data_IF_840453146843
#
_entry.id   IF_840453146843
#
_cell.length_a   1.000
_cell.length_b   1.000
_cell.length_c   1.000
_cell.angle_alpha   90.00
_cell.angle_beta   90.00
_cell.angle_gamma   90.00
#
_symmetry.space_group_name_H-M   'P 1'
#
loop_
_entity.id
_entity.type
_entity.pdbx_description
1 polymer ?
#
# COMPACT_ATOMS: atom_id res chain seq x y z
N UNK A 1 -6.01 -13.09 -5.55
CA UNK A 1 -5.24 -12.27 -5.22
C UNK A 1 -4.83 -12.06 -6.99
N UNK A 2 -4.25 -13.29 -7.22
CA UNK A 2 -3.82 -12.80 -9.32
C UNK A 2 -4.85 -12.46 -10.43
N UNK A 3 -6.25 -13.19 -9.95
CA UNK A 3 -6.86 -12.43 -10.72
C UNK A 3 -7.40 -11.10 -10.56
N UNK A 4 -7.18 -10.26 -9.56
CA UNK A 4 -6.95 -8.77 -9.06
C UNK A 4 -6.15 -8.49 -9.78
N UNK A 5 -4.28 -8.51 -9.79
CA UNK A 5 -3.41 -8.30 -10.01
C UNK A 5 -3.57 -8.37 -11.98
N UNK A 6 -3.77 -9.51 -12.30
CA UNK A 6 -4.63 -9.37 -13.78
C UNK A 6 -5.08 -8.63 -14.22
N UNK A 7 -6.28 -7.93 -13.50
CA UNK A 7 -7.70 -6.68 -14.35
C UNK A 7 -6.74 -5.59 -13.94
N UNK A 8 -5.93 -4.96 -12.87
CA UNK A 8 -5.07 -4.77 -12.86
C UNK A 8 -3.67 -4.40 -13.91
N UNK A 9 -3.20 -5.46 -13.90
CA UNK A 9 -2.31 -5.68 -15.68
C UNK A 9 -2.99 -5.03 -16.95
N UNK A 10 -4.36 -5.43 -16.78
CA UNK A 10 -4.60 -5.19 -18.46
C UNK A 10 -5.19 -3.41 -18.38
N UNK A 11 -5.12 -3.34 -17.21
CA UNK A 11 -5.07 -1.21 -17.33
C UNK A 11 -4.09 -0.73 -17.29
N UNK A 12 -3.02 -1.41 -16.61
CA UNK A 12 -1.44 -0.78 -16.98
C UNK A 12 -0.86 -2.26 -16.82
N UNK A 13 -0.30 -2.06 -17.82
CA UNK A 13 0.97 -3.79 -17.48
C UNK A 13 1.94 -3.13 -16.59
N UNK A 14 2.43 -2.28 -16.21
CA UNK A 14 4.01 -1.29 -15.30
C UNK A 14 2.99 -1.56 -13.88
N UNK A 15 1.58 -1.10 -13.84
CA UNK A 15 0.83 -1.40 -12.26
C UNK A 15 1.07 -2.84 -12.00
N UNK A 16 0.19 -3.67 -13.06
CA UNK A 16 0.25 -4.85 -12.82
C UNK A 16 1.74 -5.48 -12.43
N UNK A 17 2.73 -5.64 -13.03
CA UNK A 17 3.80 -5.97 -12.70
C UNK A 17 4.74 -5.64 -11.38
N UNK A 18 4.47 -4.19 -10.89
CA UNK A 18 4.76 -3.80 -9.86
C UNK A 18 3.96 -4.23 -9.08
N UNK A 19 2.62 -4.98 -8.35
CA UNK A 19 2.13 -5.96 -7.97
C UNK A 19 2.81 -7.36 -7.67
N UNK A 20 2.85 -7.65 -8.91
CA UNK A 20 3.05 -9.08 -9.23
C UNK A 20 4.97 -8.83 -8.78
N UNK A 21 5.55 -8.43 -8.80
CA UNK A 21 6.50 -7.67 -8.22
C UNK A 21 6.71 -8.00 -6.41
N UNK A 22 5.92 -7.17 -6.18
CA UNK A 22 5.80 -7.19 -4.75
C UNK A 22 5.22 -8.73 -4.13
N UNK A 23 4.23 -8.80 -4.80
CA UNK A 23 4.04 -10.57 -4.18
C UNK A 23 5.37 -11.58 -4.54
N UNK A 24 5.83 -11.78 -5.85
CA UNK A 24 6.87 -12.27 -5.47
C UNK A 24 8.28 -11.96 -5.06
N UNK A 25 8.53 -11.09 -4.53
CA UNK A 25 9.28 -10.98 -2.93
C UNK A 25 8.67 -11.02 -2.02
N UNK A 26 7.56 -10.67 -1.30
CA UNK A 26 7.10 -11.65 0.04
C UNK A 26 7.37 -12.83 -0.06
N UNK A 27 7.00 -14.00 -0.96
CA UNK A 27 6.98 -15.08 -0.80
C UNK A 27 8.50 -15.66 -1.21
N UNK A 28 9.59 -14.66 -1.35
CA UNK A 28 11.18 -15.27 -1.62
C UNK A 28 11.80 -14.53 -0.36
N UNK A 29 10.89 -14.19 0.73
CA UNK A 29 11.14 -13.61 2.42
C UNK A 29 11.72 -12.16 2.08
N UNK A 30 11.45 -11.61 0.72
CA UNK A 30 12.13 -9.95 0.95
C UNK A 30 11.04 -9.25 1.22
N UNK A 31 10.38 -9.03 2.01
CA UNK A 31 9.58 -8.51 2.93
C UNK A 31 9.37 -6.58 3.24
N UNK A 32 10.67 -6.59 3.29
CA UNK A 32 10.56 -5.12 3.40
C UNK A 32 10.32 -4.59 2.27
N UNK A 33 11.11 -4.93 0.87
CA UNK A 33 11.31 -4.89 -0.37
C UNK A 33 9.63 -5.17 -0.72
N UNK A 34 9.03 -6.13 -0.93
CA UNK A 34 7.81 -6.13 -1.07
C UNK A 34 7.02 -5.19 -0.95
N UNK A 35 7.02 -5.01 0.59
CA UNK A 35 6.18 -3.84 1.22
C UNK A 35 6.48 -2.20 0.49
N UNK A 36 7.44 -2.16 0.24
CA UNK A 36 7.97 -1.39 -0.19
C UNK A 36 7.37 -0.62 -2.02
N UNK A 37 7.60 -2.06 -2.74
CA UNK A 37 7.20 -1.88 -3.88
C UNK A 37 5.71 -1.69 -4.01
N UNK A 38 4.72 -2.46 -3.18
CA UNK A 38 3.43 -2.56 -2.93
C UNK A 38 2.82 -0.94 -2.73
N UNK A 39 3.77 -0.09 -1.33
CA UNK A 39 3.41 1.06 -1.39
C UNK A 39 3.75 1.83 -2.35
N UNK A 40 4.40 1.48 -2.81
CA UNK A 40 5.30 2.62 -4.24
C UNK A 40 3.98 2.31 -5.45
N UNK A 41 3.57 1.09 -5.84
CA UNK A 41 2.24 0.88 -6.83
C UNK A 41 0.66 1.63 -5.64
N UNK A 42 0.34 1.78 -5.16
CA UNK A 42 -0.48 2.00 -4.42
C UNK A 42 -0.27 3.71 -4.27
N UNK A 43 0.59 4.51 -4.41
CA UNK A 43 0.88 5.65 -4.56
C UNK A 43 0.55 6.19 -6.46
N UNK A 44 1.06 5.09 -6.97
CA UNK A 44 0.95 5.57 -8.39
C UNK A 44 -0.05 5.22 -9.11
N UNK A 45 -0.68 4.37 -8.36
CA UNK A 45 -2.40 3.68 -8.95
C UNK A 45 -3.24 5.04 -8.26
N UNK A 46 -3.26 5.18 -7.71
CA UNK A 46 -4.40 6.54 -6.95
C UNK A 46 -3.89 7.96 -7.53
N UNK A 47 -2.32 7.99 -7.82
CA UNK A 47 -2.53 9.18 -8.76
C UNK A 47 -2.78 8.97 -10.38
N UNK A 48 -2.92 7.92 -10.60
CA UNK A 48 -3.28 7.83 -12.26
C UNK A 48 -4.78 8.23 -12.61
N UNK A 49 -5.45 7.77 -11.50
CA UNK A 49 -6.99 7.92 -11.65
C UNK A 49 -7.19 9.15 -12.05
N UNK A 50 -6.51 10.08 -11.56
CA UNK A 50 -7.07 11.20 -11.27
C UNK A 50 -6.48 12.18 -12.76
N UNK A 51 -5.38 11.62 -12.98
CA UNK A 51 -5.09 12.34 -14.17
C UNK A 51 -3.92 13.70 -13.73
N UNK A 52 -3.96 14.11 -12.28
CA UNK A 52 -3.15 15.14 -11.99
C UNK A 52 -2.21 15.11 -11.47
N UNK A 53 -0.81 15.37 -11.82
CA UNK A 53 0.29 14.25 -11.29
C UNK A 53 1.31 15.27 -10.56
N UNK A 54 0.84 16.95 -9.86
CA UNK A 54 1.27 17.72 -9.11
C UNK A 54 0.93 17.45 -7.91
N UNK A 55 0.00 16.57 -7.14
CA UNK A 55 -0.88 16.89 -6.05
C UNK A 55 0.25 14.97 -5.26
N UNK A 56 0.56 15.74 -3.98
CA UNK A 56 0.59 14.88 -3.10
C UNK A 56 -0.44 13.58 -2.31
N UNK A 57 0.41 12.65 -2.38
CA UNK A 57 -0.31 11.11 -2.28
C UNK A 57 -1.66 11.16 -1.19
N UNK A 58 -1.96 12.37 0.12
CA UNK A 58 -2.69 12.70 0.54
C UNK A 58 -4.01 13.04 0.11
N UNK A 59 -3.81 14.02 -1.26
CA UNK A 59 -5.10 14.76 -1.84
C UNK A 59 -5.06 13.89 -2.82
N UNK A 60 -4.65 12.98 -3.25
CA UNK A 60 -4.70 11.85 -4.15
C UNK A 60 -5.90 11.30 -3.43
N UNK A 61 -5.53 10.44 -2.03
CA UNK A 61 -6.89 9.78 -1.44
C UNK A 61 -8.15 10.39 -1.29
N UNK A 62 -7.75 11.79 -0.82
CA UNK A 62 -8.86 13.40 -0.71
C UNK A 62 -9.99 12.93 -1.60
N UNK A 63 -9.30 13.00 -2.72
CA UNK A 63 -10.00 13.24 -4.23
C UNK A 63 -10.51 11.90 -4.02
N UNK A 64 -10.02 10.55 -4.46
CA UNK A 64 -10.87 9.33 -4.43
C UNK A 64 -11.58 9.40 -3.55
N UNK A 65 -11.58 9.58 -2.31
CA UNK A 65 -12.81 9.52 -1.63
C UNK A 65 -14.16 10.27 -2.20
N UNK A 66 -13.77 11.57 -2.20
CA UNK A 66 -14.90 12.50 -2.66
C UNK A 66 -15.32 12.41 -3.73
N UNK A 67 -14.79 11.41 -4.52
CA UNK A 67 -15.55 10.91 -5.91
C UNK A 67 -16.40 9.28 -5.55
N UNK A 68 -16.65 8.88 -4.44
CA UNK A 68 -16.66 7.57 -4.05
C UNK A 68 -16.27 6.40 -4.43
N UNK A 69 -15.03 6.59 -5.06
CA UNK A 69 -13.63 5.34 -5.18
C UNK A 69 -13.26 5.13 -4.14
N UNK A 70 -13.37 5.39 -2.91
CA UNK A 70 -12.35 4.73 -1.70
C UNK A 70 -14.37 5.19 -0.80
N UNK A 71 -14.03 3.83 -0.20
CA UNK A 71 -14.80 3.76 1.16
C UNK A 71 -14.20 4.80 2.38
N UNK A 72 -15.19 5.22 3.28
CA UNK A 72 -14.86 5.85 4.47
C UNK A 72 -13.65 4.89 5.08
N UNK A 73 -13.78 3.48 5.44
CA UNK A 73 -12.84 2.59 5.87
C UNK A 73 -11.40 2.79 5.02
N UNK A 74 -11.87 2.41 3.86
CA UNK A 74 -10.46 2.28 2.84
C UNK A 74 -9.78 3.92 2.89
N UNK A 75 -10.38 5.10 2.80
CA UNK A 75 -9.83 6.25 2.94
C UNK A 75 -8.55 6.16 4.42
N UNK A 76 -9.39 5.78 5.42
CA UNK A 76 -8.68 5.82 6.72
C UNK A 76 -7.80 5.15 7.02
N UNK A 77 -7.92 3.66 6.47
CA UNK A 77 -6.91 2.48 6.67
C UNK A 77 -5.53 3.03 5.66
N UNK A 78 -5.90 3.89 4.30
CA UNK A 78 -4.29 4.23 3.67
C UNK A 78 -4.39 5.66 3.94
N UNK A 79 -5.03 6.39 4.59
CA UNK A 79 -4.44 7.95 5.01
C UNK A 79 -4.11 8.00 6.28
N UNK A 80 -4.32 7.33 7.28
CA UNK A 80 -3.52 7.33 8.60
C UNK A 80 -1.85 7.38 8.75
N UNK A 81 -2.10 8.58 9.22
CA UNK A 81 -0.28 9.05 9.34
C UNK A 81 0.16 8.36 10.57
N UNK A 82 -0.33 7.48 11.60
CA UNK A 82 0.36 6.56 12.89
C UNK A 82 0.14 5.43 12.31
N UNK A 83 -0.87 4.84 11.83
CA UNK A 83 -1.10 3.15 11.30
C UNK A 83 -1.55 2.84 9.87
N UNK A 84 -1.84 3.75 9.55
CA UNK A 84 -2.47 3.79 7.78
C UNK A 84 -0.81 3.44 6.95
N UNK A 85 -1.28 2.80 6.09
CA UNK A 85 0.03 2.87 4.60
C UNK A 85 0.34 3.87 4.69
N UNK A 86 -0.03 5.08 4.25
CA UNK A 86 1.15 6.33 4.34
C UNK A 86 1.75 6.24 5.92
N UNK A 87 1.39 6.32 6.65
CA UNK A 87 2.49 6.79 8.20
C UNK A 87 3.21 5.58 8.21
N UNK A 88 3.24 4.45 7.91
CA UNK A 88 4.08 3.20 7.54
C UNK A 88 5.45 3.68 6.52
N UNK A 89 4.86 4.05 5.60
CA UNK A 89 5.60 4.22 4.80
C UNK A 89 6.17 5.85 4.51
N UNK A 90 5.62 6.49 5.52
CA UNK A 90 7.13 7.61 5.64
C UNK A 90 7.69 7.36 6.63
N UNK A 91 7.55 6.80 7.45
CA UNK A 91 8.12 5.93 8.55
C UNK A 91 9.74 5.17 8.16
N UNK A 92 9.37 4.10 6.94
CA UNK A 92 9.90 3.37 6.06
C UNK A 92 11.15 4.56 5.46
N UNK A 93 10.86 5.45 5.10
CA UNK A 93 11.77 6.46 4.08
C UNK A 93 12.23 7.21 5.30
N UNK A 94 12.49 7.00 7.00
CA UNK A 94 13.01 7.97 7.22
C UNK A 94 14.38 7.46 7.54
N UNK A 95 15.56 8.33 7.97
CA UNK A 95 16.74 7.68 7.97
C UNK A 95 17.01 7.09 9.02
N UNK A 96 16.18 7.23 10.19
CA UNK A 96 16.40 6.20 11.78
C UNK A 96 15.23 5.24 11.57
N UNK A 97 14.96 4.70 10.22
CA UNK A 97 13.66 3.96 10.07
C UNK A 97 13.33 2.28 11.11
N UNK A 98 14.32 2.28 11.21
CA UNK A 98 14.98 0.92 12.30
C UNK A 98 14.35 1.69 13.65
N UNK A 99 14.43 2.69 13.99
CA UNK A 99 14.33 3.21 15.52
C UNK A 99 13.02 2.97 15.92
N UNK A 100 11.87 3.23 14.96
CA UNK A 100 10.01 2.63 14.76
C UNK A 100 9.82 1.29 14.95
N UNK A 101 8.28 1.12 15.69
CA UNK A 101 7.87 0.43 15.98
C UNK A 101 6.19 0.24 15.58
N UNK A 102 5.67 -0.79 15.01
CA UNK A 102 4.36 -0.58 15.43
C UNK A 102 3.87 -1.32 16.44
N UNK A 103 2.95 -1.56 17.36
CA UNK A 103 1.56 -2.41 17.86
C UNK A 103 0.27 -2.38 16.93
N UNK A 104 0.33 -4.04 16.88
CA UNK A 104 -0.51 -4.67 16.69
C UNK A 104 -1.62 -4.40 16.97
N UNK A 105 -3.00 -5.43 17.16
CA UNK A 105 -4.10 -4.61 17.57
C UNK A 105 -4.31 -5.90 19.55
N UNK A 106 -3.18 -6.71 19.31
CA UNK A 106 -3.48 -6.86 20.83
C UNK A 106 -1.87 -6.60 21.62
N UNK A 107 -1.54 -5.79 20.88
CA UNK A 107 -0.81 -4.97 22.01
C UNK A 107 0.54 -5.48 21.88
N UNK A 108 1.24 -5.99 20.85
CA UNK A 108 2.60 -6.69 20.17
C UNK A 108 3.11 -5.46 19.68
N UNK A 109 4.64 -5.27 20.16
CA UNK A 109 5.61 -4.39 19.47
C UNK A 109 6.14 -4.52 18.13
N UNK A 110 6.41 -4.61 17.07
CA UNK A 110 6.58 -5.27 16.22
C UNK A 110 8.17 -4.24 15.69
N UNK A 111 8.62 -4.26 15.81
CA UNK A 111 10.15 -3.06 15.70
C UNK A 111 10.65 -3.04 13.94
N UNK A 112 10.66 -2.33 13.46
CA UNK A 112 11.23 -2.14 11.58
C UNK A 112 12.16 -3.09 11.83
N UNK A 113 13.20 -2.81 12.68
CA UNK A 113 14.78 -3.49 12.65
C UNK A 113 14.38 -4.58 12.66
N UNK A 114 13.88 -5.62 12.61
CA UNK A 114 13.14 -7.16 13.08
C UNK A 114 12.81 -7.42 11.27
N UNK A 115 13.11 -8.66 11.16
CA UNK A 115 12.48 -9.17 9.00
C UNK A 115 11.30 -9.22 9.56
N UNK A 116 10.72 -10.15 10.72
CA UNK A 116 9.59 -10.75 10.45
C UNK A 116 8.73 -9.35 10.86
N UNK A 117 9.09 -8.45 11.04
CA UNK A 117 7.97 -7.42 11.06
C UNK A 117 7.41 -7.34 10.25
N UNK A 118 8.42 -7.28 8.97
CA UNK A 118 7.57 -6.53 7.74
C UNK A 118 6.73 -7.74 6.83
N UNK A 119 7.28 -9.23 7.17
CA UNK A 119 6.31 -10.30 6.76
C UNK A 119 4.68 -9.81 7.35
N UNK A 120 4.87 -9.49 8.71
CA UNK A 120 3.57 -9.26 9.37
C UNK A 120 2.68 -7.89 9.04
N UNK A 121 3.20 -7.23 8.08
CA UNK A 121 2.80 -5.96 7.88
C UNK A 121 2.54 -6.54 6.44
N UNK A 122 3.17 -7.33 5.45
CA UNK A 122 2.82 -7.53 4.58
C UNK A 122 1.37 -8.59 3.80
N UNK A 123 1.69 -9.20 5.11
CA UNK A 123 0.26 -10.52 5.47
C UNK A 123 -0.92 -9.85 5.85
N UNK A 124 -0.92 -8.52 6.45
CA UNK A 124 -2.12 -7.59 7.23
C UNK A 124 -2.65 -6.71 6.57
N UNK A 125 -1.73 -6.41 5.62
CA UNK A 125 -1.80 -5.14 4.58
C UNK A 125 -2.05 -5.34 3.23
N UNK A 126 -1.22 -5.89 2.50
CA UNK A 126 -0.86 -6.33 1.17
C UNK A 126 -2.40 -7.33 0.29
N UNK A 127 -2.93 -7.74 0.89
CA UNK A 127 -4.01 -8.29 0.47
C UNK A 127 -5.22 -7.05 0.41
N UNK A 128 -5.40 -6.37 1.41
CA UNK A 128 -6.76 -5.11 2.02
C UNK A 128 -5.81 -4.03 0.81
N UNK A 129 -4.63 -3.61 0.48
CA UNK A 129 -4.45 -2.70 -0.07
C UNK A 129 -4.64 -3.28 -1.91
N UNK A 130 -4.61 -4.81 -2.43
CA UNK A 130 -4.60 -4.65 -3.73
C UNK A 130 -6.03 -4.81 -3.97
N UNK A 131 -6.96 -5.67 -2.70
CA UNK A 131 -7.92 -5.31 -3.43
C UNK A 131 -8.96 -3.87 -3.40
N UNK A 132 -8.22 -2.83 -2.59
CA UNK A 132 -8.44 -1.46 -2.72
C UNK A 132 -7.91 -1.05 -4.15
N UNK A 133 -7.08 -1.10 -4.63
CA UNK A 133 -6.15 -0.50 -5.98
C UNK A 133 -7.49 -1.20 -7.09
N UNK A 134 -8.03 -2.74 -7.15
CA UNK A 134 -8.37 -3.42 -7.91
C UNK A 134 -9.95 -2.28 -8.04
N UNK A 135 -10.64 -1.94 -6.90
CA UNK A 135 -11.75 -1.79 -6.71
C UNK A 135 -11.95 0.07 -7.29
N UNK A 136 -10.35 0.67 -6.95
CA UNK A 136 -10.65 2.07 -7.22
C UNK A 136 -10.10 1.71 -8.84
N UNK A 137 -9.55 1.08 -9.75
CA UNK A 137 -9.28 0.80 -11.78
C UNK A 137 -10.98 0.36 -11.91
N UNK A 138 -11.61 -0.35 -11.25
CA UNK A 138 -13.11 -0.87 -11.77
C UNK A 138 -13.98 -0.07 -11.65
N UNK A 139 -13.73 0.75 -11.22
CA UNK A 139 -15.04 1.95 -10.53
C UNK A 139 -14.23 3.64 -11.48
N UNK A 140 -13.03 3.33 -11.79
CA UNK A 140 -12.83 4.90 -12.44
C UNK A 140 -13.42 5.00 -13.61
#
# INVERSE_FOLDING_TARGET
MDKMIQRIWQYSNYYGDMLATAVRLHNEGEDYAATLVLYNATELICKSVRENYNQNFSQDLSHLQKNGLLSEDDYEFLSNNEFGVRGIRNKMMHRDAYQFCLEDSEGIVLPFADDGTWEIIFDNYGPRIIKILYSIINES
#
